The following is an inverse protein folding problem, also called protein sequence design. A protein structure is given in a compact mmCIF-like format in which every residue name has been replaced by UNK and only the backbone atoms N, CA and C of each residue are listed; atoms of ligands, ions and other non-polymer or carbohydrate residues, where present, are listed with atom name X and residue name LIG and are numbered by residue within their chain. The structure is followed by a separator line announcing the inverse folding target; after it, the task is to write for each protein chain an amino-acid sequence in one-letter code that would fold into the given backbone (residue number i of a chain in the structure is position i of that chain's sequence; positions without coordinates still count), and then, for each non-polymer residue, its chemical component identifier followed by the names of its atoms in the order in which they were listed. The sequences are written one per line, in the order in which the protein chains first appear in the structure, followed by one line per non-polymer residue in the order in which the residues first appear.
data_IF_888158862569
#
_entry.id   IF_888158862569
#
_cell.length_a   1.000
_cell.length_b   1.000
_cell.length_c   1.000
_cell.angle_alpha   90.00
_cell.angle_beta   90.00
_cell.angle_gamma   90.00
#
_symmetry.space_group_name_H-M   'P 1'
#
loop_
_entity.id
_entity.type
_entity.pdbx_description
1 polymer ?
#
# COMPACT_ATOMS: atom_id res chain seq x y z
N UNK A 1 56.77 -41.18 -29.58
CA UNK A 1 56.35 -40.49 -28.46
C UNK A 1 57.50 -39.61 -27.70
N UNK A 2 57.97 -38.46 -28.18
CA UNK A 2 59.36 -37.97 -27.48
C UNK A 2 59.70 -36.87 -28.00
N UNK A 3 59.87 -36.22 -27.76
CA UNK A 3 60.03 -33.99 -28.58
C UNK A 3 61.25 -34.42 -28.82
N UNK A 4 61.79 -33.61 -29.54
CA UNK A 4 63.70 -32.72 -29.43
C UNK A 4 63.20 -31.21 -29.07
N UNK A 5 63.67 -30.85 -28.35
CA UNK A 5 64.04 -29.33 -27.74
C UNK A 5 64.75 -28.28 -29.20
N UNK A 6 64.56 -27.38 -29.48
CA UNK A 6 64.92 -26.58 -30.54
C UNK A 6 65.54 -25.48 -29.66
N UNK A 7 67.14 -25.38 -29.88
CA UNK A 7 67.65 -24.60 -29.54
C UNK A 7 67.99 -22.99 -30.09
N UNK A 8 67.53 -21.78 -29.22
CA UNK A 8 68.31 -20.27 -29.65
C UNK A 8 69.38 -20.11 -30.02
N UNK A 9 69.46 -19.98 -30.92
CA UNK A 9 70.80 -18.86 -32.01
C UNK A 9 70.72 -17.63 -31.90
N UNK A 10 71.48 -17.10 -31.13
CA UNK A 10 71.92 -15.60 -31.49
C UNK A 10 72.16 -15.10 -32.68
N UNK A 11 72.03 -14.24 -34.07
CA UNK A 11 72.85 -13.69 -34.98
C UNK A 11 72.41 -12.14 -34.86
N UNK A 12 73.20 -11.67 -34.47
CA UNK A 12 72.81 -10.05 -34.78
C UNK A 12 73.41 -9.73 -36.03
N UNK A 13 72.55 -9.14 -37.14
CA UNK A 13 73.07 -8.72 -38.56
C UNK A 13 72.83 -7.13 -38.46
N UNK A 14 74.07 -6.97 -38.91
CA UNK A 14 74.23 -5.32 -39.10
C UNK A 14 73.44 -4.63 -39.99
N UNK A 15 73.02 -3.20 -39.51
CA UNK A 15 72.79 -2.31 -40.53
C UNK A 15 73.17 -1.44 -41.68
N UNK A 16 73.77 -2.07 -42.65
CA UNK A 16 73.93 -1.39 -43.81
C UNK A 16 72.97 0.07 -44.13
N UNK A 17 74.04 1.43 -43.97
CA UNK A 17 72.81 2.56 -44.30
C UNK A 17 73.43 2.80 -45.54
N UNK A 18 72.55 2.81 -46.96
CA UNK A 18 72.24 3.09 -48.13
C UNK A 18 71.45 4.46 -48.32
N UNK A 19 72.32 5.59 -48.17
CA UNK A 19 71.33 6.72 -48.60
C UNK A 19 70.93 6.98 -49.62
N UNK A 20 69.48 6.97 -50.14
CA UNK A 20 68.97 7.52 -51.29
C UNK A 20 68.12 9.45 -50.63
N UNK A 21 68.41 10.61 -51.31
CA UNK A 21 67.82 11.58 -50.34
C UNK A 21 67.09 12.09 -51.86
N UNK A 22 65.71 11.44 -51.36
CA UNK A 22 64.40 11.92 -52.04
C UNK A 22 63.64 13.42 -51.32
N UNK A 23 63.88 14.04 -52.62
CA UNK A 23 63.66 15.70 -51.56
C UNK A 23 62.28 15.49 -51.57
N UNK A 24 61.71 15.55 -49.71
CA UNK A 24 60.44 14.97 -49.52
C UNK A 24 59.97 16.46 -49.13
N UNK A 25 59.62 17.38 -50.31
CA UNK A 25 59.13 18.84 -50.33
C UNK A 25 57.56 19.16 -50.64
N UNK A 26 56.96 18.33 -51.21
CA UNK A 26 55.70 17.78 -51.35
C UNK A 26 54.52 17.20 -50.97
N UNK A 27 55.01 16.28 -49.74
CA UNK A 27 54.15 15.22 -49.05
C UNK A 27 53.99 14.94 -47.92
N UNK A 28 53.90 16.22 -46.81
CA UNK A 28 53.80 16.57 -45.55
C UNK A 28 52.39 16.59 -45.65
N UNK A 29 51.35 15.59 -45.17
CA UNK A 29 50.28 16.08 -45.11
C UNK A 29 50.43 16.07 -43.15
N UNK A 30 50.17 16.15 -42.53
CA UNK A 30 49.78 16.59 -41.75
C UNK A 30 49.22 15.44 -40.15
N UNK A 31 49.60 14.34 -40.42
CA UNK A 31 49.32 13.22 -39.27
C UNK A 31 48.53 13.82 -38.18
N UNK A 32 48.27 15.06 -37.93
CA UNK A 32 47.66 15.17 -36.14
C UNK A 32 46.67 14.21 -35.79
N UNK A 33 47.16 13.46 -35.08
CA UNK A 33 46.43 12.86 -34.42
C UNK A 33 44.70 13.26 -33.96
N UNK A 34 44.05 13.50 -34.78
CA UNK A 34 42.48 14.01 -34.15
C UNK A 34 42.26 13.19 -32.89
N UNK A 35 42.35 13.28 -31.79
CA UNK A 35 42.39 13.07 -30.65
C UNK A 35 40.29 13.51 -30.69
N UNK A 36 39.61 12.55 -31.44
CA UNK A 36 38.11 12.56 -31.20
C UNK A 36 37.68 13.80 -29.73
N UNK A 37 37.28 15.08 -29.86
CA UNK A 37 36.46 15.19 -28.95
C UNK A 37 35.28 14.42 -28.16
N UNK A 38 35.27 14.44 -26.92
CA UNK A 38 34.37 13.44 -26.08
C UNK A 38 32.80 14.13 -27.02
N UNK A 39 31.44 13.38 -27.87
CA UNK A 39 30.98 13.27 -28.58
C UNK A 39 29.90 13.66 -27.44
N UNK A 40 29.29 15.05 -26.80
CA UNK A 40 28.47 15.94 -25.99
C UNK A 40 27.66 15.12 -25.65
N UNK A 41 26.55 14.31 -26.69
CA UNK A 41 25.84 12.89 -26.16
C UNK A 41 25.99 12.06 -25.52
N UNK A 42 27.12 11.57 -25.57
CA UNK A 42 27.70 10.34 -25.00
C UNK A 42 28.17 11.16 -23.15
N UNK A 43 29.05 11.81 -22.96
CA UNK A 43 29.32 12.78 -21.72
C UNK A 43 27.52 13.15 -21.15
N UNK A 44 26.55 13.35 -21.37
CA UNK A 44 25.17 13.51 -21.05
C UNK A 44 24.55 12.07 -20.95
N UNK A 45 24.47 10.93 -21.38
CA UNK A 45 24.02 9.55 -21.30
C UNK A 45 25.13 8.87 -19.76
N UNK A 46 26.41 9.29 -19.81
CA UNK A 46 26.63 8.49 -18.90
C UNK A 46 26.91 9.49 -17.46
N UNK A 47 26.22 10.98 -17.25
CA UNK A 47 26.21 11.19 -15.90
C UNK A 47 24.28 11.59 -15.68
N UNK A 48 23.89 10.65 -16.94
CA UNK A 48 22.20 10.23 -16.94
C UNK A 48 22.08 9.21 -16.05
N UNK A 49 23.16 8.22 -16.43
CA UNK A 49 23.71 6.89 -15.41
C UNK A 49 23.97 6.66 -14.53
N UNK A 50 25.22 7.48 -14.17
CA UNK A 50 25.96 8.04 -12.77
C UNK A 50 24.70 8.21 -11.50
N UNK A 51 23.90 9.31 -12.29
CA UNK A 51 22.50 9.42 -11.16
C UNK A 51 21.95 8.43 -10.86
N UNK A 52 21.37 7.71 -12.00
CA UNK A 52 20.57 6.60 -11.60
C UNK A 52 21.04 5.44 -11.13
N UNK A 53 22.24 5.14 -10.93
CA UNK A 53 23.00 4.75 -10.09
C UNK A 53 22.80 5.34 -8.23
N UNK A 54 23.07 6.12 -8.20
CA UNK A 54 22.90 6.91 -6.86
C UNK A 54 21.36 6.33 -6.55
N UNK A 55 20.39 6.85 -7.53
CA UNK A 55 19.31 6.97 -7.30
C UNK A 55 18.73 5.32 -6.68
N UNK A 56 19.06 4.31 -7.41
CA UNK A 56 19.28 2.86 -6.89
C UNK A 56 19.76 2.59 -5.62
N UNK A 57 20.78 2.88 -5.11
CA UNK A 57 21.70 2.88 -4.43
C UNK A 57 21.18 2.67 -2.93
N UNK A 58 20.42 4.11 -3.25
CA UNK A 58 19.80 4.73 -2.47
C UNK A 58 18.26 4.67 -2.07
N UNK A 59 17.86 3.69 -3.07
CA UNK A 59 16.02 3.22 -3.31
C UNK A 59 16.93 1.62 -2.14
N UNK A 60 17.73 1.01 -2.64
CA UNK A 60 18.09 -0.23 -1.94
C UNK A 60 18.16 -0.15 -0.27
N UNK A 61 19.21 1.37 0.15
CA UNK A 61 19.29 1.54 1.41
C UNK A 61 17.80 1.83 2.52
N UNK A 62 16.71 2.79 1.49
CA UNK A 62 16.08 2.98 2.32
C UNK A 62 14.72 1.55 2.43
N UNK A 63 15.09 0.80 1.21
CA UNK A 63 14.46 -0.63 1.38
C UNK A 63 15.10 -1.78 2.32
N UNK A 64 16.09 -1.90 2.59
CA UNK A 64 16.59 -2.81 3.70
C UNK A 64 16.26 -1.88 4.96
N UNK A 65 16.37 -0.81 4.93
CA UNK A 65 16.06 0.02 6.45
C UNK A 65 14.31 -0.53 6.42
N UNK A 66 13.50 -0.35 5.58
CA UNK A 66 12.11 -1.01 5.87
C UNK A 66 11.92 -2.42 5.84
N UNK A 67 12.97 -2.96 5.45
CA UNK A 67 12.74 -4.43 5.88
C UNK A 67 12.88 -4.72 7.16
N UNK A 68 14.21 -3.79 7.96
CA UNK A 68 14.55 -4.35 9.36
C UNK A 68 13.41 -3.78 9.77
N UNK A 69 12.77 -2.27 9.85
CA UNK A 69 11.82 -2.19 10.62
C UNK A 69 10.15 -3.02 10.15
N UNK A 70 9.93 -3.60 9.08
CA UNK A 70 8.94 -4.38 9.28
C UNK A 70 9.29 -6.05 10.33
N UNK A 71 10.62 -6.07 10.21
CA UNK A 71 10.79 -7.26 10.54
C UNK A 71 10.82 -7.12 12.52
N UNK A 72 11.24 -5.74 13.36
CA UNK A 72 10.94 -5.44 14.11
C UNK A 72 9.85 -5.79 14.57
N UNK A 73 8.66 -4.97 13.37
CA UNK A 73 7.19 -4.77 14.27
C UNK A 73 6.70 -6.15 13.72
N UNK A 74 6.92 -7.11 13.06
CA UNK A 74 6.78 -8.34 13.06
C UNK A 74 7.31 -9.15 14.10
N UNK A 75 7.74 -8.75 15.00
CA UNK A 75 8.19 -9.26 15.71
C UNK A 75 7.80 -8.89 17.37
N UNK A 76 7.31 -8.14 17.22
CA UNK A 76 6.71 -6.99 18.48
C UNK A 76 5.16 -7.83 18.22
N UNK A 77 4.48 -7.46 16.63
CA UNK A 77 2.92 -8.06 16.36
C UNK A 77 2.96 -9.65 17.02
N UNK A 78 3.66 -10.64 17.01
CA UNK A 78 3.86 -12.12 17.24
C UNK A 78 3.81 -12.32 18.75
N UNK A 79 5.08 -10.94 19.59
CA UNK A 79 4.80 -10.96 20.73
C UNK A 79 3.56 -9.96 21.64
N UNK A 80 2.61 -9.33 21.02
CA UNK A 80 2.12 -8.81 21.82
C UNK A 80 0.80 -9.22 22.71
N UNK A 81 0.53 -10.32 22.53
CA UNK A 81 -0.60 -10.81 23.73
C UNK A 81 0.20 -11.90 24.25
N UNK A 82 1.52 -11.80 24.46
CA UNK A 82 2.09 -13.70 24.91
C UNK A 82 1.96 -13.16 26.50
N UNK A 83 2.03 -11.70 26.94
CA UNK A 83 1.35 -11.47 28.44
C UNK A 83 0.03 -11.00 28.34
N UNK A 84 -0.96 -12.32 28.98
CA UNK A 84 -2.49 -11.95 29.06
C UNK A 84 -3.12 -10.86 29.58
N UNK A 85 -2.45 -9.83 30.45
CA UNK A 85 -2.67 -8.60 31.18
C UNK A 85 -2.43 -7.59 29.93
N UNK A 86 -1.44 -7.46 29.05
CA UNK A 86 -1.54 -6.79 27.89
C UNK A 86 -2.61 -7.10 26.80
N UNK A 87 -2.94 -8.50 26.66
CA UNK A 87 -3.98 -8.94 25.92
C UNK A 87 -5.35 -7.66 26.65
N UNK A 88 -5.81 -8.05 28.27
CA UNK A 88 -6.83 -7.68 28.55
C UNK A 88 -6.65 -6.39 28.22
N UNK A 89 -5.45 -5.44 28.49
CA UNK A 89 -5.30 -3.85 28.37
C UNK A 89 -5.77 -3.59 27.35
N UNK A 90 -5.41 -4.35 26.03
CA UNK A 90 -5.45 -4.11 24.69
C UNK A 90 -7.31 -4.41 23.81
N UNK A 91 -8.01 -5.00 24.85
CA UNK A 91 -9.22 -5.63 24.62
C UNK A 91 -9.67 -4.09 25.31
N UNK A 92 -9.82 -4.02 26.33
CA UNK A 92 -10.35 -2.83 26.88
C UNK A 92 -10.03 -1.28 26.63
N UNK A 93 -8.88 -0.87 25.74
CA UNK A 93 -8.76 0.09 24.72
C UNK A 93 -9.72 0.18 23.67
N UNK A 94 -9.38 -1.19 22.91
CA UNK A 94 -10.52 -1.74 21.92
C UNK A 94 -12.02 -0.74 22.10
N UNK A 95 -12.46 -1.31 23.64
CA UNK A 95 -13.35 -1.63 23.69
C UNK A 95 -14.45 0.13 24.48
N UNK A 96 -13.15 0.61 24.74
CA UNK A 96 -13.17 2.41 25.07
C UNK A 96 -13.67 2.48 23.93
N UNK A 97 -12.34 2.84 22.55
CA UNK A 97 -12.56 3.46 21.57
C UNK A 97 -13.99 3.14 20.47
N UNK A 98 -14.27 1.58 20.53
CA UNK A 98 -15.50 1.29 20.05
C UNK A 98 -16.82 2.39 20.44
N UNK A 99 -16.83 2.38 21.48
CA UNK A 99 -17.71 3.20 22.83
C UNK A 99 -17.96 4.21 22.25
N UNK A 100 -16.45 5.13 22.02
CA UNK A 100 -16.30 7.10 21.76
C UNK A 100 -16.70 7.03 20.45
N UNK A 101 -16.46 6.18 19.74
CA UNK A 101 -16.48 6.33 17.93
C UNK A 101 -18.51 6.14 17.53
N UNK A 102 -18.60 4.54 18.50
CA UNK A 102 -20.04 4.71 18.58
C UNK A 102 -20.96 6.20 18.75
N UNK A 103 -21.02 6.69 20.19
CA UNK A 103 -21.30 7.51 20.71
C UNK A 103 -21.06 9.09 19.36
N UNK A 104 -20.18 9.26 18.78
CA UNK A 104 -19.75 10.26 17.68
C UNK A 104 -21.11 9.99 16.93
N UNK A 105 -20.96 8.58 16.16
CA UNK A 105 -21.94 8.45 14.90
C UNK A 105 -23.12 8.36 15.51
N UNK A 106 -23.67 8.00 16.39
CA UNK A 106 -24.96 8.66 17.14
C UNK A 106 -25.24 9.87 16.92
N UNK A 107 -23.95 10.91 17.91
CA UNK A 107 -24.43 12.18 17.69
C UNK A 107 -24.50 12.56 15.89
N UNK A 108 -23.71 12.17 15.18
CA UNK A 108 -23.93 12.74 13.78
C UNK A 108 -25.07 12.41 13.09
N UNK A 109 -25.78 11.39 13.51
CA UNK A 109 -26.89 10.34 12.93
C UNK A 109 -28.20 11.63 13.48
N UNK A 110 -28.26 12.23 14.97
CA UNK A 110 -29.13 13.15 15.23
C UNK A 110 -29.06 14.34 14.57
N UNK A 111 -27.90 14.58 14.59
CA UNK A 111 -27.66 16.09 13.81
C UNK A 111 -27.71 16.23 12.37
N UNK A 112 -27.68 14.87 11.94
CA UNK A 112 -27.64 15.68 10.51
C UNK A 112 -28.82 15.43 9.71
N UNK A 113 -29.32 16.83 9.80
CA UNK A 113 -30.54 17.39 9.55
C UNK A 113 -30.76 17.19 7.87
N UNK A 114 -29.84 17.09 7.05
CA UNK A 114 -30.02 17.35 5.68
C UNK A 114 -30.18 16.18 5.14
N UNK A 115 -30.17 14.80 6.08
CA UNK A 115 -30.12 13.61 5.54
C UNK A 115 -31.90 13.52 4.77
N UNK A 116 -32.76 14.25 5.16
CA UNK A 116 -34.03 14.59 4.56
C UNK A 116 -34.31 16.14 3.70
N UNK A 117 -33.19 16.23 3.22
CA UNK A 117 -33.34 17.32 2.08
C UNK A 117 -33.01 16.25 0.78
N UNK A 118 -33.98 16.67 -0.62
CA UNK A 118 -34.53 16.37 -1.69
C UNK A 118 -33.27 15.60 -2.11
N UNK A 119 -32.11 16.52 -2.37
CA UNK A 119 -30.53 16.28 -2.98
C UNK A 119 -30.27 15.11 -2.25
N UNK A 120 -30.67 14.80 -0.87
CA UNK A 120 -29.34 13.64 -0.37
C UNK A 120 -30.76 12.64 -0.57
N UNK A 121 -32.06 12.22 -0.37
CA UNK A 121 -32.74 11.68 -0.61
C UNK A 121 -32.30 10.99 -2.31
N UNK A 122 -31.91 12.25 -3.46
CA UNK A 122 -32.31 11.59 -4.14
C UNK A 122 -30.65 10.87 -5.13
N UNK A 123 -29.91 10.95 -4.09
CA UNK A 123 -28.38 10.21 -4.04
C UNK A 123 -27.96 9.43 -3.08
N UNK A 124 -29.20 9.11 -2.12
CA UNK A 124 -29.21 8.02 -0.95
C UNK A 124 -28.68 6.50 -1.62
N UNK A 125 -27.82 6.15 -0.83
CA UNK A 125 -26.83 4.75 -0.83
C UNK A 125 -27.23 3.93 0.01
N UNK A 126 -28.09 3.16 -0.17
CA UNK A 126 -28.05 1.98 1.46
C UNK A 126 -26.63 1.28 1.68
N UNK A 127 -25.62 1.56 0.91
CA UNK A 127 -23.60 1.26 1.07
C UNK A 127 -23.32 2.27 1.28
N UNK A 128 -23.54 3.13 1.09
CA UNK A 128 -22.65 4.63 1.04
C UNK A 128 -22.99 4.70 3.03
N UNK A 129 -24.15 4.56 2.74
CA UNK A 129 -25.19 4.95 4.45
C UNK A 129 -24.20 4.26 5.72
N UNK A 130 -24.84 2.75 5.40
CA UNK A 130 -23.82 2.06 6.14
C UNK A 130 -22.34 2.08 6.00
N UNK A 131 -21.69 2.86 5.36
CA UNK A 131 -20.23 2.72 5.33
C UNK A 131 -19.79 4.17 6.11
N UNK A 132 -21.00 4.90 6.50
CA UNK A 132 -20.65 6.02 7.30
C UNK A 132 -21.32 5.96 8.61
N UNK A 133 -21.06 4.75 9.24
CA UNK A 133 -21.22 4.46 10.88
C UNK A 133 -20.35 3.50 11.16
N UNK A 134 -20.71 3.42 12.47
CA UNK A 134 -19.72 2.18 13.16
C UNK A 134 -19.61 0.76 12.24
N UNK A 135 -18.58 0.51 11.85
CA UNK A 135 -18.68 -0.72 11.07
C UNK A 135 -18.58 -1.94 12.06
N UNK A 136 -18.06 -2.13 13.16
CA UNK A 136 -18.79 -3.14 14.07
C UNK A 136 -20.08 -3.27 14.34
N UNK A 137 -20.65 -2.06 14.49
CA UNK A 137 -22.40 -2.49 14.48
C UNK A 137 -22.69 -2.81 13.21
N UNK A 138 -22.18 -2.70 11.99
CA UNK A 138 -23.07 -2.95 10.76
C UNK A 138 -22.54 -4.40 10.36
N UNK A 139 -21.58 -4.62 11.01
CA UNK A 139 -20.94 -6.07 10.42
C UNK A 139 -21.55 -6.93 11.41
N UNK A 140 -21.79 -6.80 13.09
CA UNK A 140 -22.71 -7.52 13.62
C UNK A 140 -24.19 -7.55 13.51
N UNK A 141 -24.68 -6.25 12.90
CA UNK A 141 -25.96 -6.69 12.82
C UNK A 141 -25.86 -7.34 11.40
N UNK A 142 -24.72 -7.04 9.98
CA UNK A 142 -25.36 -8.10 9.27
C UNK A 142 -25.47 -9.38 8.96
N UNK A 143 -24.43 -9.84 9.89
CA UNK A 143 -24.19 -11.02 10.93
C UNK A 143 -25.02 -11.92 11.58
N UNK A 144 -25.79 -10.87 11.94
CA UNK A 144 -27.30 -11.54 12.41
C UNK A 144 -28.11 -11.53 11.43
N UNK A 145 -28.30 -10.72 10.42
CA UNK A 145 -29.59 -10.80 9.45
C UNK A 145 -28.85 -12.25 8.76
N UNK A 146 -28.02 -12.77 9.15
CA UNK A 146 -27.30 -13.34 7.84
C UNK A 146 -28.16 -14.41 7.89
N UNK A 147 -28.85 -15.12 7.22
CA UNK A 147 -29.48 -16.66 6.98
C UNK A 147 -28.93 -17.29 5.60
N UNK A 148 -28.71 -18.83 6.07
CA UNK A 148 -27.56 -19.60 5.47
C UNK A 148 -29.03 -19.95 3.82
N UNK A 149 -30.00 -19.67 4.40
CA UNK A 149 -31.02 -19.90 3.15
C UNK A 149 -31.73 -18.87 2.31
N UNK A 150 -30.78 -17.80 1.73
CA UNK A 150 -31.50 -16.59 1.01
C UNK A 150 -30.44 -15.89 0.39
N UNK A 151 -29.67 -16.74 -0.38
CA UNK A 151 -29.12 -15.72 -1.76
C UNK A 151 -29.44 -14.53 -2.39
N UNK A 152 -30.70 -14.73 -2.81
CA UNK A 152 -31.27 -14.28 -3.71
C UNK A 152 -31.69 -12.27 -3.19
N UNK A 153 -31.24 -12.20 -2.17
CA UNK A 153 -31.74 -9.92 -2.13
C UNK A 153 -30.75 -9.48 -1.45
N UNK A 154 -29.46 -9.05 -2.25
CA UNK A 154 -28.48 -8.05 -1.91
C UNK A 154 -28.93 -7.02 -1.10
N UNK A 155 -30.50 -6.40 -1.92
CA UNK A 155 -30.40 -5.03 -1.46
C UNK A 155 -31.45 -4.74 -0.37
N UNK A 156 -32.33 -6.04 -0.23
CA UNK A 156 -33.08 -6.27 1.05
C UNK A 156 -32.16 -6.67 2.43
N UNK A 157 -31.39 -7.07 1.93
CA UNK A 157 -30.35 -7.18 3.41
C UNK A 157 -29.84 -6.05 3.92
N UNK A 158 -29.50 -5.26 2.94
CA UNK A 158 -28.72 -4.03 3.12
C UNK A 158 -29.59 -3.12 3.66
N UNK A 159 -31.00 -3.36 3.25
CA UNK A 159 -32.18 -2.48 3.40
C UNK A 159 -32.52 -2.66 5.25
N UNK A 160 -32.55 -4.30 5.51
CA UNK A 160 -32.86 -4.63 6.70
C UNK A 160 -31.62 -4.60 8.02
N UNK A 161 -30.75 -4.36 7.31
CA UNK A 161 -29.45 -3.87 7.98
C UNK A 161 -29.58 -2.28 8.69
N UNK A 162 -29.92 -1.42 7.34
CA UNK A 162 -29.93 -0.17 7.96
C UNK A 162 -31.38 -0.07 8.86
N UNK A 163 -31.93 -0.18 8.39
CA UNK A 163 -33.29 -0.14 9.45
C UNK A 163 -33.56 -0.74 10.57
N UNK A 164 -32.13 -1.82 10.70
CA UNK A 164 -31.69 -2.08 12.45
C UNK A 164 -30.77 -1.33 12.90
N UNK A 165 -30.03 -0.64 12.51
CA UNK A 165 -29.12 0.11 12.61
C UNK A 165 -29.55 1.47 13.26
N UNK A 166 -30.75 2.21 12.41
CA UNK A 166 -31.73 3.42 12.49
C UNK A 166 -32.73 3.37 13.76
N UNK A 167 -33.05 1.84 14.26
CA UNK A 167 -33.94 1.55 14.93
C UNK A 167 -32.86 1.04 16.59
N UNK A 168 -31.89 0.82 15.94
CA UNK A 168 -30.91 0.87 17.65
C UNK A 168 -30.38 2.16 18.42
N UNK A 169 -30.31 2.98 17.22
CA UNK A 169 -29.51 4.26 17.22
C UNK A 169 -30.58 4.91 18.02
N UNK A 170 -31.90 5.01 17.60
CA UNK A 170 -32.95 5.96 17.71
C UNK A 170 -33.65 5.61 19.07
N UNK A 171 -33.19 4.30 19.83
CA UNK A 171 -34.02 3.97 20.93
C UNK A 171 -32.51 3.77 21.96
N UNK A 172 -31.41 4.12 21.46
CA UNK A 172 -29.94 5.04 22.40
C UNK A 172 -30.55 6.33 22.92
N UNK A 173 -31.25 6.95 22.25
CA UNK A 173 -31.36 8.70 22.44
C UNK A 173 -32.33 8.80 22.78
N UNK A 174 -33.81 8.16 22.85
CA UNK A 174 -35.16 8.19 23.28
C UNK A 174 -34.95 7.56 24.96
N UNK A 175 -34.62 8.01 25.61
CA UNK A 175 -34.96 7.69 27.61
C UNK A 175 -35.88 7.34 27.80
N UNK A 176 -37.46 7.56 27.11
CA UNK A 176 -38.69 7.33 27.58
C UNK A 176 -39.72 6.44 25.96
N UNK A 177 -39.05 5.81 25.52
CA UNK A 177 -39.92 5.34 23.76
C UNK A 177 -39.48 4.24 24.32
N UNK A 178 -37.96 3.59 24.94
CA UNK A 178 -37.94 2.24 24.75
C UNK A 178 -38.16 1.19 25.48
N UNK A 179 -38.86 1.48 26.95
CA UNK A 179 -39.80 0.19 27.41
C UNK A 179 -40.94 0.09 26.73
N UNK A 180 -41.64 0.84 26.09
CA UNK A 180 -42.96 0.80 24.88
C UNK A 180 -42.72 0.17 23.92
N UNK A 181 -41.63 0.52 23.24
CA UNK A 181 -41.59 -0.55 21.88
C UNK A 181 -40.75 -2.09 21.94
N UNK A 182 -39.85 -2.29 23.39
CA UNK A 182 -39.34 -3.29 23.39
C UNK A 182 -40.53 -4.10 24.08
N UNK A 183 -42.26 -3.87 24.80
CA UNK A 183 -43.17 -4.31 24.83
C UNK A 183 -43.99 -4.68 23.96
N UNK A 184 -44.28 -3.68 22.74
CA UNK A 184 -44.36 -3.43 21.68
C UNK A 184 -43.87 -4.92 20.66
N UNK A 185 -42.91 -4.79 20.38
CA UNK A 185 -42.10 -5.65 19.67
C UNK A 185 -42.22 -6.93 20.41
N UNK A 186 -42.22 -7.09 21.75
CA UNK A 186 -41.98 -8.56 22.71
C UNK A 186 -43.50 -9.06 22.30
N UNK A 187 -44.46 -8.40 22.21
CA UNK A 187 -46.24 -8.96 22.10
C UNK A 187 -46.54 -9.08 20.59
N UNK A 188 -45.67 -8.12 19.59
CA UNK A 188 -45.83 -8.83 18.16
C UNK A 188 -45.41 -9.85 17.91
N UNK A 189 -44.00 -10.36 18.37
CA UNK A 189 -43.27 -11.28 18.08
C UNK A 189 -43.26 -12.65 18.94
N UNK A 190 -43.92 -12.62 20.03
CA UNK A 190 -44.63 -13.60 21.53
C UNK A 190 -46.06 -14.21 20.71
N UNK A 191 -46.42 -13.40 19.89
CA UNK A 191 -47.95 -13.94 19.03
C UNK A 191 -47.71 -14.40 18.00
N UNK A 192 -47.23 -15.77 17.74
CA UNK A 192 -47.23 -16.47 16.92
C UNK A 192 -47.41 -18.01 17.86
N UNK A 193 -48.71 -18.92 17.93
CA UNK A 193 -49.25 -19.80 18.15
C UNK A 193 -50.29 -19.94 16.94
#
# INVERSE_FOLDING_TARGET
MWMPYVELSNNEINFCDFGIQVSLSEYFCDFGIQVSLPNPKYENLITKFESLIKKIDKLEHLNQQSLLENNLLKKRLNNKYDNQQEHIKAIVEIAKQERIALYDDIIKLINERERFCLNNLLNYSLSQWLMMHNLVVVEFIKTLIHNENEDHYKEEKLFKCAIAIDNIYRIRHLKYVSSINLALLAIKYSSKF
#
